data_IF_275696165316
#
_entry.id   IF_275696165316
#
_cell.length_a   1.000
_cell.length_b   1.000
_cell.length_c   1.000
_cell.angle_alpha   90.00
_cell.angle_beta   90.00
_cell.angle_gamma   90.00
#
_symmetry.space_group_name_H-M   'P 1'
#
loop_
_entity.id
_entity.type
_entity.pdbx_description
1 polymer ?
#
# COMPACT_ATOMS: atom_id res chain seq x y z
N UNK A 1 6.51 -21.57 8.97
CA UNK A 1 6.02 -19.93 9.40
C UNK A 1 5.26 -18.87 8.64
N UNK A 2 6.48 -18.84 7.90
CA UNK A 2 6.07 -17.87 6.61
C UNK A 2 5.35 -18.64 5.76
N UNK A 3 5.70 -19.63 4.95
CA UNK A 3 5.02 -20.50 4.14
C UNK A 3 3.62 -20.54 4.60
N UNK A 4 2.51 -20.83 5.90
CA UNK A 4 1.87 -20.56 6.16
C UNK A 4 0.52 -18.95 6.05
N UNK A 5 1.54 -18.02 6.11
CA UNK A 5 1.36 -17.07 6.37
C UNK A 5 0.96 -16.01 5.35
N UNK A 6 1.70 -16.61 4.84
CA UNK A 6 1.78 -15.85 3.15
C UNK A 6 0.35 -16.17 2.38
N UNK A 7 0.21 -17.11 2.49
CA UNK A 7 -1.06 -17.91 1.74
C UNK A 7 -2.64 -17.12 2.44
N UNK A 8 -2.40 -17.18 3.95
CA UNK A 8 -3.66 -16.63 4.65
C UNK A 8 -3.07 -14.95 4.19
N UNK A 9 -2.40 -14.48 4.54
CA UNK A 9 -2.25 -13.07 3.71
C UNK A 9 -3.12 -12.77 2.42
N UNK A 10 -3.09 -13.64 1.75
CA UNK A 10 -3.98 -13.76 0.36
C UNK A 10 -4.97 -14.04 0.48
N UNK A 11 -5.53 -14.40 1.41
CA UNK A 11 -7.15 -15.16 1.68
C UNK A 11 -7.54 -13.80 2.75
N UNK A 12 -6.87 -13.13 3.39
CA UNK A 12 -7.43 -11.97 3.49
C UNK A 12 -7.48 -10.96 2.63
N UNK A 13 -6.20 -10.57 1.53
CA UNK A 13 -6.79 -9.85 0.83
C UNK A 13 -7.44 -9.95 -0.65
N UNK A 14 -7.74 -11.21 -0.91
CA UNK A 14 -8.90 -11.26 -1.30
C UNK A 14 -10.30 -11.32 -0.60
N UNK A 15 -10.91 -11.17 0.65
CA UNK A 15 -11.56 -10.76 1.55
C UNK A 15 -11.72 -9.30 1.01
N UNK A 16 -10.80 -8.87 1.30
CA UNK A 16 -10.54 -7.29 1.23
C UNK A 16 -10.66 -6.25 -0.16
N UNK A 17 -10.46 -7.33 -1.07
CA UNK A 17 -10.90 -6.88 -2.49
C UNK A 17 -12.25 -7.37 -2.59
N UNK A 18 -13.08 -8.09 -2.67
CA UNK A 18 -14.28 -8.22 -2.15
C UNK A 18 -15.17 -7.41 -1.52
N UNK A 19 -14.52 -6.62 -0.26
CA UNK A 19 -15.20 -5.66 0.57
C UNK A 19 -15.11 -4.27 -0.85
N UNK A 20 -13.76 -4.40 -1.25
CA UNK A 20 -13.82 -3.17 -2.04
C UNK A 20 -14.88 -2.90 -3.26
N UNK A 21 -15.30 -4.05 -4.09
CA UNK A 21 -16.26 -4.35 -5.25
C UNK A 21 -17.51 -3.70 -4.58
N UNK A 22 -17.65 -4.28 -3.13
CA UNK A 22 -19.14 -3.96 -2.43
C UNK A 22 -19.05 -2.93 -2.51
N UNK A 23 -18.29 -1.79 -1.94
CA UNK A 23 -18.22 -0.44 -1.85
C UNK A 23 -18.28 0.53 -3.51
N UNK A 24 -17.77 -0.38 -3.89
CA UNK A 24 -17.66 0.06 -5.81
C UNK A 24 -19.26 0.26 -6.36
N UNK A 25 -19.73 -1.02 -6.09
CA UNK A 25 -21.50 -0.67 -6.48
C UNK A 25 -22.13 -0.25 -5.77
N UNK A 26 -21.83 1.04 -4.85
CA UNK A 26 -22.38 1.40 -3.76
C UNK A 26 -22.19 3.28 -4.75
N UNK A 27 -20.30 3.68 -4.44
CA UNK A 27 -20.54 4.41 -5.40
C UNK A 27 -19.03 4.68 -5.61
N UNK A 28 -18.74 4.75 -7.13
CA UNK A 28 -17.52 4.98 -7.66
C UNK A 28 -16.51 6.10 -6.82
N UNK A 29 -15.56 5.91 -6.86
CA UNK A 29 -14.59 6.98 -6.65
C UNK A 29 -13.19 6.78 -6.59
N UNK A 30 -12.43 7.54 -6.77
CA UNK A 30 -10.82 7.69 -7.15
C UNK A 30 -10.20 6.56 -5.65
N UNK A 31 -10.52 6.96 -4.76
CA UNK A 31 -10.30 5.67 -3.62
C UNK A 31 -10.17 4.62 -3.99
N UNK A 32 -11.14 4.18 -4.38
CA UNK A 32 -11.19 2.28 -4.50
C UNK A 32 -10.63 2.38 -5.93
N UNK A 33 -10.27 3.03 -6.98
CA UNK A 33 -9.72 2.79 -8.15
C UNK A 33 -8.19 2.34 -7.89
N UNK A 34 -7.45 3.29 -6.73
CA UNK A 34 -6.03 3.25 -6.21
C UNK A 34 -6.32 1.95 -5.53
N UNK A 35 -7.36 1.64 -4.30
CA UNK A 35 -7.38 0.76 -3.54
C UNK A 35 -7.51 -0.85 -4.58
N UNK A 36 -8.10 -0.69 -5.76
CA UNK A 36 -8.17 -1.90 -6.05
C UNK A 36 -6.45 -2.22 -7.04
N UNK A 37 -6.19 -1.37 -7.44
CA UNK A 37 -4.45 -1.14 -7.72
C UNK A 37 -4.12 -1.53 -6.36
N UNK A 38 -3.78 -1.60 -6.03
CA UNK A 38 -3.13 -2.27 -4.56
C UNK A 38 -3.72 -3.07 -3.97
N UNK A 39 -4.38 -3.33 -4.00
CA UNK A 39 -5.13 -4.66 -3.40
C UNK A 39 -4.36 -6.05 -4.76
N UNK A 40 -5.21 -5.35 -5.84
CA UNK A 40 -4.16 -6.37 -6.88
C UNK A 40 -2.97 -6.74 -6.91
N UNK A 41 -1.84 -5.94 -6.52
CA UNK A 41 -0.28 -5.59 -6.53
C UNK A 41 -0.21 -6.47 -5.07
N UNK A 42 -0.95 -6.58 -4.27
CA UNK A 42 -0.19 -7.35 -2.87
C UNK A 42 -1.17 -8.53 -3.03
N UNK A 43 -2.33 -8.88 -3.89
CA UNK A 43 -2.44 -10.43 -4.12
C UNK A 43 -0.96 -10.72 -5.03
N UNK A 44 -0.81 -10.22 -5.91
CA UNK A 44 0.23 -10.52 -6.79
C UNK A 44 1.65 -10.68 -6.20
N UNK A 45 2.10 -9.69 -5.20
CA UNK A 45 3.66 -10.03 -4.59
C UNK A 45 3.09 -11.06 -3.67
N UNK A 46 2.41 -11.68 -2.61
CA UNK A 46 1.68 -12.65 -1.80
C UNK A 46 1.67 -13.57 -2.51
N UNK A 47 1.56 -13.99 -3.43
CA UNK A 47 1.37 -15.12 -4.49
C UNK A 47 2.22 -15.68 -5.15
N UNK A 48 3.20 -14.56 -5.45
CA UNK A 48 4.47 -14.79 -5.92
C UNK A 48 5.54 -15.32 -4.97
N UNK A 49 5.86 -14.80 -3.31
CA UNK A 49 6.39 -15.49 -2.55
C UNK A 49 5.88 -16.79 -2.27
N UNK A 50 4.44 -17.09 -2.32
CA UNK A 50 3.83 -18.38 -1.83
C UNK A 50 4.20 -19.47 -2.96
N UNK A 51 4.00 -19.36 -4.18
CA UNK A 51 4.89 -20.35 -5.59
C UNK A 51 6.04 -20.10 -5.06
N UNK A 52 6.79 -19.51 -4.92
CA UNK A 52 8.43 -19.34 -4.79
C UNK A 52 9.13 -20.35 -4.90
N UNK A 53 8.87 -21.02 -3.77
CA UNK A 53 9.51 -22.46 -3.86
C UNK A 53 9.34 -23.64 -4.62
N UNK A 54 7.85 -23.83 -5.46
CA UNK A 54 7.15 -24.75 -6.13
C UNK A 54 8.22 -23.82 -7.75
N UNK A 55 8.89 -22.69 -7.85
CA UNK A 55 9.20 -22.39 -9.21
C UNK A 55 10.59 -22.65 -9.09
N UNK A 56 11.68 -22.12 -7.95
CA UNK A 56 12.58 -22.73 -7.84
C UNK A 56 13.41 -21.19 -8.12
N UNK A 57 13.90 -21.49 -7.69
CA UNK A 57 15.91 -20.39 -8.53
C UNK A 57 15.97 -20.19 -9.35
N UNK A 58 15.69 -19.23 -10.56
CA UNK A 58 16.52 -18.64 -11.53
C UNK A 58 15.23 -17.79 -12.29
N UNK A 59 15.73 -17.19 -13.90
CA UNK A 59 14.80 -16.40 -14.31
C UNK A 59 13.31 -16.11 -14.41
N UNK A 60 12.52 -17.13 -14.02
CA UNK A 60 11.64 -16.89 -13.87
C UNK A 60 10.90 -16.71 -12.81
N UNK A 61 11.63 -16.83 -11.19
CA UNK A 61 11.32 -16.27 -10.02
C UNK A 61 11.26 -14.86 -10.18
N UNK A 62 13.04 -14.63 -10.53
CA UNK A 62 13.57 -13.39 -10.71
C UNK A 62 12.61 -12.22 -11.50
N UNK A 63 12.10 -12.77 -12.50
CA UNK A 63 11.52 -11.31 -14.00
C UNK A 63 9.84 -11.96 -12.63
N UNK A 64 8.80 -12.03 -11.82
CA UNK A 64 8.28 -12.24 -10.97
C UNK A 64 8.60 -11.18 -10.04
N UNK A 65 9.50 -11.44 -9.26
CA UNK A 65 10.13 -10.29 -8.25
C UNK A 65 10.14 -9.37 -8.46
N UNK A 66 10.79 -9.04 -10.08
CA UNK A 66 11.25 -7.67 -10.66
C UNK A 66 9.54 -7.30 -10.88
N UNK A 67 8.97 -8.11 -11.29
CA UNK A 67 7.21 -7.51 -11.24
C UNK A 67 7.09 -6.86 -9.84
N UNK A 68 7.34 -7.75 -8.64
CA UNK A 68 6.81 -7.12 -7.32
C UNK A 68 7.39 -6.03 -7.04
N UNK A 69 8.63 -5.16 -7.09
CA UNK A 69 9.14 -4.45 -7.39
C UNK A 69 8.56 -3.28 -8.31
N UNK A 70 8.27 -3.14 -9.19
CA UNK A 70 7.78 -2.46 -10.28
C UNK A 70 6.45 -1.99 -9.94
N UNK A 71 5.99 -2.66 -9.59
CA UNK A 71 4.22 -2.62 -8.88
C UNK A 71 4.23 -2.03 -7.53
N UNK A 72 5.16 -2.15 -6.54
CA UNK A 72 5.38 -1.43 -5.62
C UNK A 72 5.58 -0.19 -5.52
N UNK A 73 6.32 0.43 -6.42
CA UNK A 73 7.20 1.58 -6.78
C UNK A 73 6.20 2.29 -7.54
N UNK A 74 5.05 1.87 -8.43
CA UNK A 74 4.22 2.82 -8.78
C UNK A 74 2.99 2.85 -8.43
N UNK A 75 2.92 1.28 -7.75
CA UNK A 75 1.13 1.90 -7.21
C UNK A 75 1.04 2.09 -5.58
N UNK A 76 1.98 2.15 -5.04
CA UNK A 76 2.40 2.52 -3.56
C UNK A 76 2.01 4.16 -3.29
N UNK A 77 2.33 4.76 -4.03
CA UNK A 77 2.67 6.38 -4.22
C UNK A 77 1.52 7.18 -4.55
N UNK A 78 0.31 6.14 -5.10
CA UNK A 78 -0.95 6.21 -5.27
C UNK A 78 -1.66 6.55 -4.28
N UNK A 79 -1.74 5.90 -3.02
CA UNK A 79 -2.34 6.13 -1.96
C UNK A 79 -2.32 8.08 -1.16
N UNK A 80 -1.78 8.74 -1.87
CA UNK A 80 -1.63 10.41 -1.84
C UNK A 80 -2.44 10.83 -2.40
N UNK A 81 -3.10 10.16 -3.35
CA UNK A 81 -4.49 10.54 -4.00
C UNK A 81 -5.42 9.59 -3.43
N UNK A 82 -5.12 8.46 -2.96
CA UNK A 82 -6.36 8.19 -2.68
C UNK A 82 -6.75 8.83 -0.83
N UNK A 83 -5.80 9.02 -0.13
CA UNK A 83 -6.15 9.75 1.03
C UNK A 83 -6.46 11.12 0.78
N UNK A 84 -6.11 12.04 -0.59
CA UNK A 84 -6.41 13.61 -0.94
C UNK A 84 -7.81 13.44 -1.25
N UNK A 85 -8.60 12.14 -2.23
CA UNK A 85 -10.07 12.33 -2.52
C UNK A 85 -10.50 11.51 -1.28
N UNK A 86 -10.42 11.12 -0.15
CA UNK A 86 -11.10 10.77 1.25
C UNK A 86 -11.70 11.98 1.85
N UNK A 87 -10.15 12.70 1.74
CA UNK A 87 -9.76 14.60 2.31
C UNK A 87 -11.04 15.48 1.92
N UNK A 88 -10.95 15.03 0.72
CA UNK A 88 -11.91 16.53 -0.07
C UNK A 88 -13.12 15.87 0.41
N UNK A 89 -13.60 14.54 0.19
CA UNK A 89 -14.91 14.30 0.53
C UNK A 89 -15.61 14.65 1.84
N UNK A 90 -14.29 14.57 3.23
CA UNK A 90 -15.40 14.78 4.15
C UNK A 90 -14.80 16.74 4.56
N UNK A 91 -14.67 17.64 3.45
CA UNK A 91 -15.31 18.71 3.33
C UNK A 91 -14.11 19.66 3.80
N UNK A 92 -12.72 19.30 3.61
CA UNK A 92 -12.11 20.01 4.37
C UNK A 92 -11.16 21.38 3.10
N UNK A 93 -11.39 22.25 3.17
CA UNK A 93 -11.26 23.27 2.37
C UNK A 93 -10.01 23.23 1.74
N UNK A 94 -9.10 23.39 2.29
CA UNK A 94 -7.45 22.95 1.67
C UNK A 94 -7.37 22.15 1.21
N UNK A 95 -7.95 20.63 1.09
CA UNK A 95 -7.83 19.64 0.48
C UNK A 95 -8.71 20.07 -0.80
N UNK A 96 -9.37 20.58 -1.00
CA UNK A 96 -10.33 21.34 -2.44
C UNK A 96 -9.58 22.69 -3.41
N UNK A 97 -8.59 22.94 -2.67
CA UNK A 97 -7.68 24.02 -3.18
C UNK A 97 -7.04 23.68 -4.23
N UNK A 98 -7.10 23.85 -5.57
CA UNK A 98 -6.26 23.33 -6.51
C UNK A 98 -4.91 22.83 -6.62
N UNK A 99 -4.33 24.23 -5.31
CA UNK A 99 -2.58 24.13 -5.34
C UNK A 99 -2.21 22.99 -4.45
N UNK A 100 -3.51 22.60 -3.60
CA UNK A 100 -3.05 21.50 -2.73
C UNK A 100 -3.43 20.08 -3.48
N UNK A 101 -4.10 20.04 -4.82
CA UNK A 101 -4.08 18.82 -5.57
C UNK A 101 -2.92 19.02 -6.19
N UNK A 102 -2.76 19.77 -7.16
CA UNK A 102 -1.29 20.10 -7.53
C UNK A 102 -0.21 19.50 -7.19
N UNK A 103 -0.33 19.90 -5.92
CA UNK A 103 1.37 19.62 -4.82
C UNK A 103 0.99 18.16 -4.33
N UNK A 104 0.64 17.72 -4.24
CA UNK A 104 0.16 16.38 -4.05
C UNK A 104 0.27 15.50 -5.30
N UNK A 105 -0.43 15.92 -6.28
CA UNK A 105 -0.09 14.98 -7.68
C UNK A 105 1.42 15.44 -8.09
N UNK A 106 2.24 16.01 -7.82
CA UNK A 106 3.50 16.42 -8.16
C UNK A 106 4.35 15.36 -7.36
N UNK A 107 4.12 15.50 -6.07
CA UNK A 107 4.60 14.82 -5.29
C UNK A 107 4.50 13.13 -5.04
N UNK A 108 3.24 12.88 -5.95
CA UNK A 108 2.97 11.31 -6.17
C UNK A 108 3.61 10.72 -7.51
N UNK A 109 3.74 12.18 -8.25
CA UNK A 109 4.51 11.56 -9.36
C UNK A 109 6.10 11.37 -9.59
N UNK A 110 6.53 12.33 -8.45
CA UNK A 110 7.79 12.08 -8.03
C UNK A 110 8.20 11.14 -7.66
N UNK A 111 7.56 10.93 -6.61
CA UNK A 111 7.54 9.32 -5.66
C UNK A 111 8.01 7.94 -6.50
N UNK A 112 7.24 8.25 -7.64
CA UNK A 112 7.06 6.95 -8.70
C UNK A 112 8.23 7.28 -9.54
N UNK A 113 8.29 8.31 -9.98
CA UNK A 113 9.62 8.35 -10.72
C UNK A 113 11.29 8.39 -10.00
N UNK A 114 11.08 8.65 -8.53
CA UNK A 114 11.76 8.48 -7.56
C UNK A 114 12.46 6.81 -7.75
N UNK A 115 10.77 5.66 -7.65
CA UNK A 115 10.95 4.59 -7.16
C UNK A 115 11.11 4.00 -8.26
N UNK A 116 11.39 4.15 -9.68
CA UNK A 116 11.23 3.84 -10.72
C UNK A 116 12.59 3.81 -11.35
N UNK A 117 13.67 5.12 -10.80
CA UNK A 117 15.00 5.10 -11.03
C UNK A 117 15.73 4.56 -10.39
N UNK A 118 14.96 4.00 -8.92
CA UNK A 118 15.68 2.94 -8.05
C UNK A 118 15.90 1.49 -8.44
N UNK A 119 14.18 0.75 -8.81
CA UNK A 119 13.90 -0.05 -9.84
C UNK A 119 14.91 -0.63 -11.02
N UNK A 120 15.36 0.51 -11.82
CA UNK A 120 16.21 0.54 -13.06
C UNK A 120 17.54 0.05 -12.76
N UNK A 121 18.22 0.45 -11.54
CA UNK A 121 19.42 -0.64 -11.25
C UNK A 121 19.87 -1.80 -10.36
N UNK A 122 18.41 -2.01 -9.79
CA UNK A 122 18.33 -3.20 -8.96
C UNK A 122 18.56 -4.98 -9.12
N UNK A 123 19.66 -5.02 -8.27
CA UNK A 123 20.41 -6.47 -8.14
C UNK A 123 19.58 -7.06 -7.10
N UNK A 124 19.43 -7.82 -7.71
CA UNK A 124 18.04 -9.30 -6.88
C UNK A 124 18.98 -10.08 -6.70
N UNK A 125 18.64 -11.06 -5.73
CA UNK A 125 19.37 -12.25 -5.02
C UNK A 125 18.08 -12.88 -4.60
N UNK A 126 18.45 -14.33 -4.76
CA UNK A 126 17.35 -15.19 -4.14
C UNK A 126 18.34 -15.39 -2.66
N UNK A 127 16.74 -15.20 -1.86
CA UNK A 127 16.92 -15.38 -0.55
C UNK A 127 16.07 -16.46 -0.07
N UNK A 128 16.14 -17.15 0.91
CA UNK A 128 15.15 -18.38 1.65
C UNK A 128 14.60 -17.48 3.44
N UNK A 129 13.71 -17.77 3.20
CA UNK A 129 13.15 -17.06 4.71
C UNK A 129 11.76 -17.63 5.00
N UNK A 130 11.84 -18.71 5.99
CA UNK A 130 10.92 -19.35 6.63
C UNK A 130 9.78 -20.37 5.96
N UNK A 131 10.96 -20.94 5.33
CA UNK A 131 9.87 -21.78 3.70
C UNK A 131 9.33 -21.37 2.87
N UNK A 132 9.67 -19.81 2.59
CA UNK A 132 9.57 -19.30 1.08
C UNK A 132 10.66 -18.73 0.80
N UNK A 133 10.82 -18.88 -0.76
CA UNK A 133 12.03 -18.31 -1.71
C UNK A 133 11.47 -17.24 -2.50
N UNK A 134 12.22 -16.26 -2.55
CA UNK A 134 11.73 -14.92 -3.47
C UNK A 134 13.30 -14.27 -3.61
N UNK A 135 13.01 -13.31 -4.79
CA UNK A 135 14.67 -12.59 -5.03
C UNK A 135 13.99 -11.42 -4.20
N UNK A 136 15.47 -11.21 -3.55
CA UNK A 136 15.66 -9.61 -2.77
C UNK A 136 16.49 -9.04 -3.39
N UNK A 137 16.35 -7.39 -3.23
CA UNK A 137 17.30 -6.17 -3.70
C UNK A 137 18.11 -6.36 -2.83
N UNK A 138 19.39 -6.65 -3.22
CA UNK A 138 20.38 -6.13 -2.19
C UNK A 138 21.22 -5.22 -2.36
N UNK A 139 20.96 -4.20 -3.91
CA UNK A 139 21.45 -3.37 -4.25
C UNK A 139 21.53 -1.95 -2.97
N UNK A 140 20.18 -1.83 -2.59
CA UNK A 140 19.30 -1.04 -1.91
C UNK A 140 20.41 -0.94 -0.73
N UNK A 141 20.73 0.43 -0.10
CA UNK A 141 21.54 0.86 1.09
C UNK A 141 20.80 1.56 2.21
N UNK A 142 19.69 2.08 1.44
CA UNK A 142 18.91 3.60 2.23
C UNK A 142 17.53 2.79 2.54
N UNK A 143 17.02 3.50 3.08
CA UNK A 143 15.48 3.87 3.60
C UNK A 143 14.29 3.90 2.59
N UNK A 144 13.43 3.39 2.33
CA UNK A 144 12.69 3.78 0.91
C UNK A 144 12.60 5.05 1.36
N UNK A 145 12.73 5.94 0.37
CA UNK A 145 12.36 7.20 0.75
C UNK A 145 10.90 7.38 0.24
N UNK A 146 10.55 7.11 -1.43
CA UNK A 146 9.37 7.11 -1.80
C UNK A 146 8.04 6.49 -0.71
N UNK A 147 8.10 5.59 -0.31
CA UNK A 147 6.93 4.36 0.84
C UNK A 147 7.37 5.55 1.98
N UNK A 148 8.36 5.99 2.55
CA UNK A 148 8.18 6.86 3.81
C UNK A 148 7.17 8.24 3.26
N UNK A 149 8.09 8.67 2.39
CA UNK A 149 6.74 9.89 2.17
C UNK A 149 5.66 9.59 1.81
N UNK A 150 5.57 8.94 0.61
CA UNK A 150 3.97 8.67 0.56
C UNK A 150 3.07 8.58 2.12
N UNK A 151 3.59 7.52 2.99
CA UNK A 151 2.78 7.50 4.20
C UNK A 151 2.61 8.46 5.32
N UNK A 152 3.64 9.33 4.95
CA UNK A 152 3.99 10.58 6.39
C UNK A 152 2.73 11.91 5.30
N UNK A 153 2.86 10.99 4.12
CA UNK A 153 1.45 12.26 3.25
C UNK A 153 -0.10 11.76 3.76
N UNK A 154 -0.22 10.80 3.83
CA UNK A 154 -1.34 9.85 4.10
C UNK A 154 -1.53 10.31 5.62
N UNK A 155 -0.68 10.28 6.39
CA UNK A 155 -0.36 10.14 8.43
C UNK A 155 -0.82 11.67 8.66
N UNK A 156 -0.23 12.88 7.48
CA UNK A 156 -0.93 14.48 7.58
C UNK A 156 -2.53 14.09 7.16
N UNK A 157 -2.55 13.97 5.97
CA UNK A 157 -4.58 13.97 5.64
C UNK A 157 -5.04 13.30 6.89
N UNK A 158 -4.50 12.29 7.08
CA UNK A 158 -5.13 11.77 8.36
C UNK A 158 -5.64 12.11 9.88
N UNK A 159 -4.55 13.20 10.05
CA UNK A 159 -4.69 13.95 11.24
C UNK A 159 -5.52 15.23 10.54
N UNK A 160 -5.41 15.79 9.39
CA UNK A 160 -6.75 16.27 8.93
C UNK A 160 -8.27 15.87 9.16
N UNK A 161 -8.23 14.76 8.76
CA UNK A 161 -9.47 13.57 8.58
C UNK A 161 -10.06 13.42 10.42
N UNK A 162 -9.27 13.15 10.94
CA UNK A 162 -9.66 13.02 12.59
C UNK A 162 -9.79 14.14 13.10
N UNK A 163 -9.25 14.86 12.97
CA UNK A 163 -9.70 16.70 13.51
C UNK A 163 -10.73 17.04 12.69
N UNK A 164 -11.36 16.74 11.87
CA UNK A 164 -12.64 17.86 11.37
C UNK A 164 -13.80 16.23 11.25
N UNK A 165 -13.45 15.25 10.95
CA UNK A 165 -14.52 14.80 10.78
C UNK A 165 -14.94 13.46 11.99
N UNK A 166 -14.21 13.82 12.92
CA UNK A 166 -13.66 12.95 14.45
C UNK A 166 -13.57 11.17 13.59
N UNK A 167 -13.14 11.02 12.56
CA UNK A 167 -12.90 9.61 12.31
C UNK A 167 -11.45 9.66 12.24
N UNK A 168 -10.55 8.83 13.40
CA UNK A 168 -9.68 8.76 13.44
C UNK A 168 -8.70 7.41 12.66
N UNK A 169 -9.56 6.89 12.20
CA UNK A 169 -9.21 5.20 11.62
C UNK A 169 -8.02 5.43 10.26
N UNK A 170 -8.42 6.43 9.72
CA UNK A 170 -6.69 6.79 8.67
C UNK A 170 -5.40 7.22 9.09
N UNK A 171 -5.39 8.06 9.99
CA UNK A 171 -4.39 7.99 10.96
C UNK A 171 -4.13 6.78 11.47
N UNK A 172 -4.78 6.36 12.72
CA UNK A 172 -4.30 5.25 13.38
C UNK A 172 -3.52 3.93 12.30
N UNK A 173 -4.11 3.83 11.08
CA UNK A 173 -3.37 2.48 9.84
C UNK A 173 -2.31 3.69 9.55
N UNK A 174 -2.62 4.42 8.79
CA UNK A 174 -0.87 5.21 8.78
C UNK A 174 0.04 5.17 9.46
N UNK A 175 -0.45 4.95 10.72
CA UNK A 175 0.82 5.35 12.21
C UNK A 175 1.00 3.64 12.06
N UNK A 176 0.26 3.17 12.43
CA UNK A 176 0.90 1.60 12.49
C UNK A 176 1.72 1.04 11.42
N UNK A 177 1.43 1.25 10.13
CA UNK A 177 2.22 1.58 8.85
C UNK A 177 3.11 1.83 8.91
N UNK A 178 3.46 3.32 9.70
CA UNK A 178 5.06 3.98 9.32
C UNK A 178 5.87 3.53 10.47
N UNK A 179 5.21 2.83 11.85
CA UNK A 179 5.70 1.91 13.21
C UNK A 179 6.10 0.96 13.07
N UNK A 180 4.94 0.36 12.21
CA UNK A 180 5.51 -1.22 11.62
C UNK A 180 6.81 -1.46 10.54
N UNK A 181 6.93 -0.24 9.79
CA UNK A 181 7.53 -0.42 8.63
C UNK A 181 8.78 -0.08 9.31
N UNK A 182 9.12 0.83 10.16
CA UNK A 182 10.21 1.44 11.11
C UNK A 182 11.41 -0.13 11.53
N UNK A 183 10.44 -0.90 11.64
CA UNK A 183 11.24 -2.19 12.54
C UNK A 183 11.94 -2.90 11.26
N UNK A 184 13.38 -3.00 10.89
CA UNK A 184 14.12 -3.82 10.48
C UNK A 184 13.32 -5.23 9.96
N UNK A 185 13.35 -5.92 8.84
CA UNK A 185 13.16 -7.07 8.56
C UNK A 185 13.94 -8.34 9.23
N UNK A 186 14.77 -7.78 9.38
CA UNK A 186 16.00 -8.69 10.47
C UNK A 186 15.59 -9.02 11.67
N UNK A 187 14.79 -7.99 12.54
CA UNK A 187 14.20 -7.98 13.68
C UNK A 187 13.27 -9.13 13.58
N UNK A 188 12.24 -8.90 13.01
CA UNK A 188 10.82 -9.46 13.11
C UNK A 188 10.24 -9.78 11.64
N UNK A 189 11.38 -10.23 10.94
CA UNK A 189 11.02 -10.72 9.46
C UNK A 189 10.01 -10.09 8.57
N UNK A 190 10.26 -10.35 7.34
CA UNK A 190 9.27 -10.05 6.24
C UNK A 190 8.00 -10.19 6.53
N UNK A 191 7.25 -10.73 7.37
CA UNK A 191 5.74 -10.97 8.06
C UNK A 191 5.24 -10.11 8.03
N UNK A 192 5.62 -9.27 8.75
CA UNK A 192 5.29 -7.66 9.54
C UNK A 192 4.78 -6.60 8.83
N UNK A 193 5.72 -7.00 7.05
CA UNK A 193 5.08 -5.72 6.18
C UNK A 193 3.58 -6.18 5.56
N UNK A 194 3.19 -7.23 5.29
CA UNK A 194 2.02 -7.89 4.94
C UNK A 194 1.34 -7.28 6.28
N UNK A 195 1.32 -7.24 7.07
CA UNK A 195 0.64 -7.25 8.72
C UNK A 195 0.24 -5.73 8.39
N UNK A 196 0.92 -5.16 8.53
CA UNK A 196 0.89 -3.71 8.92
C UNK A 196 -0.20 -2.83 7.79
N UNK A 197 0.68 -3.57 5.82
CA UNK A 197 -0.15 -3.70 5.08
C UNK A 197 -1.81 -3.69 5.28
N UNK A 198 -2.21 -4.45 5.64
CA UNK A 198 -3.21 -5.33 6.00
C UNK A 198 -4.18 -4.35 6.78
N UNK A 199 -3.40 -3.82 7.98
CA UNK A 199 -4.06 -2.61 8.77
C UNK A 199 -4.49 -1.12 8.29
N UNK A 200 -3.70 -0.89 7.34
CA UNK A 200 -3.78 -0.12 5.85
C UNK A 200 -4.62 0.09 5.36
N UNK A 201 -4.74 -1.31 4.83
CA UNK A 201 -6.02 -1.19 3.93
C UNK A 201 -7.59 -0.90 4.57
N UNK A 202 -7.41 -2.15 5.46
CA UNK A 202 -8.49 -1.97 6.50
C UNK A 202 -8.79 -0.65 6.50
N UNK A 203 -8.15 0.39 7.26
CA UNK A 203 -8.44 1.44 7.62
C UNK A 203 -8.95 2.59 6.74
N UNK A 204 -8.41 2.42 5.21
CA UNK A 204 -8.58 3.00 4.01
C UNK A 204 -10.14 2.26 3.21
N UNK A 205 -10.30 1.36 3.58
CA UNK A 205 -11.63 0.45 3.35
C UNK A 205 -12.92 1.48 4.00
N UNK A 206 -12.95 1.35 5.58
CA UNK A 206 -13.50 1.68 6.61
C UNK A 206 -13.52 2.98 6.47
N UNK A 207 -12.90 3.90 6.24
CA UNK A 207 -12.95 5.37 5.70
C UNK A 207 -13.73 5.19 4.77
N UNK A 208 -13.62 5.28 3.67
CA UNK A 208 -14.32 4.93 2.04
C UNK A 208 -15.91 4.75 2.78
N UNK A 209 -15.91 3.83 3.09
CA UNK A 209 -17.04 3.16 3.87
C UNK A 209 -18.39 4.27 5.01
N UNK A 210 -17.15 4.80 5.41
CA UNK A 210 -17.56 5.83 6.16
C UNK A 210 -18.22 7.07 5.17
N UNK A 211 -17.38 7.64 4.27
CA UNK A 211 -17.53 8.63 3.78
C UNK A 211 -18.95 8.32 2.80
N UNK A 212 -19.07 7.27 2.54
CA UNK A 212 -20.32 6.60 1.36
C UNK A 212 -21.51 6.71 2.19
N UNK A 213 -21.65 6.15 3.56
CA UNK A 213 -22.75 6.45 4.55
C UNK A 213 -22.98 7.92 4.74
N UNK A 214 -22.15 8.84 5.13
CA UNK A 214 -22.57 10.47 5.48
C UNK A 214 -23.56 10.79 4.51
N UNK A 215 -22.79 10.67 2.96
CA UNK A 215 -23.66 10.53 2.03
C UNK A 215 -25.11 10.41 1.15
N UNK A 216 -25.24 9.29 1.88
CA UNK A 216 -26.39 8.41 1.93
C UNK A 216 -27.78 8.68 2.97
N UNK A 217 -27.39 9.55 3.79
CA UNK A 217 -27.83 10.03 4.68
C UNK A 217 -28.68 11.57 4.29
N UNK A 218 -27.97 12.15 3.50
CA UNK A 218 -28.40 13.40 3.10
C UNK A 218 -29.06 13.34 1.74
#
# INVERSE_FOLDING_TARGET
MAAILYPLYSLVYIGLFIWAIFLWFRQHSLTLVVLFAILGGLLYDNTVITVGQMIGTGEPLEMLNYGRYLIHVIVTPLLILAALDQTKRFGIQMAQAKWMQAVLGILTLAMIVLGLAAVANIQLEPETFGGTLRYVDVSSSGPPIPAIVTILAVLVMGIAVWRHGRWPWLFAGALVMFLGSAVPPSVVGPIVGSSVEIVLLVSLLATEKHIQQMRSGD
#
